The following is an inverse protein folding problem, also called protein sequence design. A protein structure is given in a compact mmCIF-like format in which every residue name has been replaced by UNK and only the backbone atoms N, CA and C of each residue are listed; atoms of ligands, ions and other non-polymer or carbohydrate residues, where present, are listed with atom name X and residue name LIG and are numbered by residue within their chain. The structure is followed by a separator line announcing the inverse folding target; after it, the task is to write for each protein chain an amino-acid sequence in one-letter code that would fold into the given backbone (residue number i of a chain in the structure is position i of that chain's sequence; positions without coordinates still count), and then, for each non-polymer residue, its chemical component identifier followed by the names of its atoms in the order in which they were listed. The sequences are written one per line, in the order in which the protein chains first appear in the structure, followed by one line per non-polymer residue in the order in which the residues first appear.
data_IF_030486928356
#
_entry.id   IF_030486928356
#
_cell.length_a   1.000
_cell.length_b   1.000
_cell.length_c   1.000
_cell.angle_alpha   90.00
_cell.angle_beta   90.00
_cell.angle_gamma   90.00
#
_symmetry.space_group_name_H-M   'P 1'
#
loop_
_entity.id
_entity.type
_entity.pdbx_description
1 polymer ?
#
# COMPACT_ATOMS: atom_id res chain seq x y z
N UNK A 1 92.12 10.24 42.17
CA UNK A 1 90.60 9.15 41.88
C UNK A 1 89.56 9.79 42.90
N UNK A 2 89.15 10.52 42.65
CA UNK A 2 88.22 11.29 43.75
C UNK A 2 86.78 10.78 43.97
N UNK A 3 86.59 9.76 44.89
CA UNK A 3 85.26 8.79 45.36
C UNK A 3 84.37 9.82 45.30
N UNK A 4 83.35 10.01 44.67
CA UNK A 4 81.87 10.96 44.89
C UNK A 4 81.20 10.28 46.20
N UNK A 5 80.19 10.91 47.14
CA UNK A 5 79.89 10.39 47.82
C UNK A 5 78.28 10.11 47.64
N UNK A 6 78.39 8.64 47.87
CA UNK A 6 76.40 7.86 47.13
C UNK A 6 75.44 8.59 47.78
N UNK A 7 75.74 9.68 48.93
CA UNK A 7 74.57 10.69 49.43
C UNK A 7 73.97 11.76 48.18
N UNK A 8 74.56 11.97 47.31
CA UNK A 8 74.18 12.87 46.32
C UNK A 8 73.54 11.75 45.44
N UNK A 9 73.94 11.13 44.93
CA UNK A 9 72.77 10.02 44.02
C UNK A 9 71.50 9.39 44.39
N UNK A 10 71.42 9.59 45.76
CA UNK A 10 69.92 9.22 46.20
C UNK A 10 69.32 10.21 45.93
N UNK A 11 69.25 11.61 46.60
CA UNK A 11 68.71 12.85 46.31
C UNK A 11 68.19 13.43 45.17
N UNK A 12 69.00 13.18 44.11
CA UNK A 12 68.62 13.25 42.50
C UNK A 12 67.53 12.37 42.31
N UNK A 13 67.93 11.20 42.34
CA UNK A 13 66.75 9.88 42.56
C UNK A 13 65.59 9.84 43.05
N UNK A 14 65.10 10.64 44.26
CA UNK A 14 63.89 10.81 45.09
C UNK A 14 63.04 12.33 44.33
N UNK A 15 64.58 13.11 43.69
CA UNK A 15 63.62 14.46 42.77
C UNK A 15 62.71 14.16 41.67
N UNK A 16 63.12 13.50 40.93
CA UNK A 16 63.39 12.13 39.20
C UNK A 16 61.98 11.57 39.78
N UNK A 17 61.91 10.96 40.76
CA UNK A 17 60.67 9.91 41.21
C UNK A 17 58.98 10.94 41.40
N UNK A 18 59.70 12.38 42.19
CA UNK A 18 58.64 13.22 42.74
C UNK A 18 57.74 13.82 41.72
N UNK A 19 58.47 13.65 40.72
CA UNK A 19 58.00 14.89 39.49
C UNK A 19 56.78 14.00 37.99
N UNK A 20 57.23 12.58 38.59
CA UNK A 20 56.14 11.53 37.60
C UNK A 20 55.10 11.46 38.46
N UNK A 21 54.15 11.64 39.62
CA UNK A 21 53.52 11.04 40.34
C UNK A 21 52.72 12.65 40.55
N UNK A 22 52.41 13.41 39.74
CA UNK A 22 51.82 14.65 39.73
C UNK A 22 51.04 15.56 38.65
N UNK A 23 50.75 14.26 37.46
CA UNK A 23 49.46 14.27 36.44
C UNK A 23 48.36 13.39 36.83
N UNK A 24 47.66 13.83 37.54
CA UNK A 24 46.06 12.94 38.04
C UNK A 24 45.53 14.03 37.04
N UNK A 25 45.56 13.42 35.94
CA UNK A 25 44.29 14.21 35.09
C UNK A 25 43.09 13.73 35.83
N UNK A 26 42.49 15.07 36.42
CA UNK A 26 40.95 15.36 36.50
C UNK A 26 40.39 15.47 35.13
N UNK A 27 39.71 14.30 35.10
CA UNK A 27 38.53 14.07 34.75
C UNK A 27 37.57 14.58 34.80
N UNK A 28 37.01 15.88 34.05
CA UNK A 28 36.13 16.79 34.70
C UNK A 28 35.04 15.76 34.85
N UNK A 29 34.55 15.65 35.85
CA UNK A 29 33.04 15.05 36.05
C UNK A 29 32.21 15.16 35.79
N UNK A 30 31.79 14.56 34.56
CA UNK A 30 30.46 14.60 33.62
C UNK A 30 29.05 14.18 34.49
N UNK A 31 28.48 15.10 35.01
CA UNK A 31 27.01 15.14 35.85
C UNK A 31 26.06 14.84 34.70
N UNK A 32 25.01 14.40 34.43
CA UNK A 32 23.95 14.45 33.66
C UNK A 32 23.70 15.52 33.89
N UNK A 33 22.74 16.37 32.84
CA UNK A 33 22.30 17.70 32.81
C UNK A 33 20.93 17.51 33.24
N UNK A 34 20.33 18.31 33.93
CA UNK A 34 18.80 18.87 34.37
C UNK A 34 17.80 18.87 33.25
N UNK A 35 16.78 17.81 33.41
CA UNK A 35 15.87 17.52 32.40
C UNK A 35 14.58 18.76 32.37
N UNK A 36 14.86 19.39 32.15
CA UNK A 36 13.15 20.01 31.79
C UNK A 36 12.15 18.81 31.48
N UNK A 37 11.02 19.48 32.07
CA UNK A 37 9.74 18.56 31.79
C UNK A 37 9.23 19.15 30.74
N UNK A 38 8.40 18.50 30.26
CA UNK A 38 7.92 18.75 28.85
C UNK A 38 6.78 19.51 28.54
N UNK A 39 5.94 19.30 29.68
CA UNK A 39 4.71 19.82 30.02
C UNK A 39 3.53 18.59 29.57
N UNK A 40 2.07 19.81 29.00
CA UNK A 40 1.41 18.81 28.38
C UNK A 40 1.50 19.15 26.89
N UNK A 41 1.02 17.85 25.70
CA UNK A 41 1.13 17.96 24.14
C UNK A 41 0.28 19.50 24.16
N UNK A 42 0.96 19.79 22.93
CA UNK A 42 -0.37 20.57 21.89
C UNK A 42 -1.82 20.06 21.83
N UNK A 43 -2.55 20.56 21.54
CA UNK A 43 -3.97 19.48 20.88
C UNK A 43 -3.68 18.72 20.03
N UNK A 44 -3.18 19.28 18.84
CA UNK A 44 -2.75 18.66 17.47
C UNK A 44 -1.90 17.55 17.82
N UNK A 45 -1.24 17.61 18.63
CA UNK A 45 -0.05 16.35 18.72
C UNK A 45 -1.02 15.56 19.56
N UNK A 46 -1.32 15.82 20.53
CA UNK A 46 -2.20 14.75 21.31
C UNK A 46 -3.22 14.14 20.32
N UNK A 47 -3.93 14.94 19.63
CA UNK A 47 -4.89 13.68 19.05
C UNK A 47 -4.12 13.12 17.77
N UNK A 48 -2.85 13.10 17.09
CA UNK A 48 -2.24 12.36 16.09
C UNK A 48 -2.04 11.24 17.43
N UNK A 49 -1.38 11.39 18.37
CA UNK A 49 -0.75 10.42 19.37
C UNK A 49 -2.46 9.63 20.10
N UNK A 50 -3.51 10.36 19.98
CA UNK A 50 -4.81 8.94 20.09
C UNK A 50 -5.34 8.55 19.19
N UNK A 51 -5.34 8.68 17.71
CA UNK A 51 -5.74 8.15 16.32
C UNK A 51 -4.68 6.94 16.14
N UNK A 52 -3.22 7.18 16.76
CA UNK A 52 -2.40 6.20 16.40
C UNK A 52 -2.38 5.06 17.48
N UNK A 53 -3.04 5.46 18.81
CA UNK A 53 -3.24 4.51 19.74
C UNK A 53 -4.30 3.98 19.89
N UNK A 54 -5.41 4.53 19.25
CA UNK A 54 -6.81 3.79 18.63
C UNK A 54 -6.63 2.86 17.65
N UNK A 55 -5.92 3.26 16.89
CA UNK A 55 -5.48 2.42 15.22
C UNK A 55 -4.54 1.08 15.32
N UNK A 56 -3.14 1.33 16.20
CA UNK A 56 -2.58 0.51 16.74
C UNK A 56 -3.12 -1.00 16.55
N UNK A 57 -3.82 -1.06 17.37
CA UNK A 57 -3.94 -2.29 17.80
C UNK A 57 -5.01 -3.37 16.91
N UNK A 58 -5.29 -2.81 15.80
CA UNK A 58 -5.98 -3.41 14.51
C UNK A 58 -4.59 -3.20 13.71
N UNK A 59 -3.83 -3.02 13.64
CA UNK A 59 -2.46 -3.28 12.89
C UNK A 59 -1.82 -4.37 13.08
N UNK A 60 -1.45 -5.21 12.40
CA UNK A 60 -0.50 -6.58 11.80
C UNK A 60 0.23 -6.49 11.50
N UNK A 61 1.32 -7.49 11.90
CA UNK A 61 2.51 -8.00 11.43
C UNK A 61 2.19 -9.45 10.54
N UNK A 62 2.67 -9.55 8.86
CA UNK A 62 2.92 -10.48 8.11
C UNK A 62 4.00 -10.88 7.97
N UNK A 63 4.38 -12.27 7.91
CA UNK A 63 5.04 -12.92 7.57
C UNK A 63 4.93 -14.03 6.63
N UNK A 64 6.14 -13.80 5.74
CA UNK A 64 5.66 -14.71 4.67
C UNK A 64 6.31 -16.03 4.30
N UNK A 65 6.19 -17.10 4.42
CA UNK A 65 7.15 -18.05 5.05
C UNK A 65 6.99 -18.68 3.44
N UNK A 66 8.57 -19.63 3.22
CA UNK A 66 8.61 -20.06 2.02
C UNK A 66 9.15 -21.99 2.68
N UNK A 67 8.79 -22.89 2.26
CA UNK A 67 9.39 -24.48 2.43
C UNK A 67 10.94 -24.46 1.82
N UNK A 68 11.82 -24.67 2.21
CA UNK A 68 13.34 -24.67 1.50
C UNK A 68 13.73 -26.05 2.02
N UNK A 69 13.88 -26.75 1.10
CA UNK A 69 14.39 -28.08 1.15
C UNK A 69 15.83 -28.09 0.97
N UNK A 70 16.71 -28.48 1.88
CA UNK A 70 18.07 -28.27 1.47
C UNK A 70 18.28 -29.77 0.65
N UNK A 71 19.23 -29.26 -0.28
CA UNK A 71 19.43 -30.24 -1.15
C UNK A 71 19.95 -31.51 -0.77
N UNK A 72 20.94 -31.73 0.27
CA UNK A 72 22.20 -32.47 0.88
C UNK A 72 21.68 -33.31 2.40
N UNK A 73 20.33 -32.23 3.24
CA UNK A 73 20.11 -32.86 4.05
C UNK A 73 18.63 -33.80 4.17
N UNK A 74 17.81 -33.76 2.90
CA UNK A 74 16.54 -33.29 3.41
C UNK A 74 15.65 -32.69 4.34
N UNK A 75 16.25 -32.51 4.70
CA UNK A 75 15.55 -31.55 6.06
C UNK A 75 14.83 -30.22 5.54
N UNK A 76 13.59 -30.41 5.93
CA UNK A 76 12.87 -28.68 5.44
C UNK A 76 12.43 -27.92 5.98
N UNK A 77 12.98 -26.74 5.93
CA UNK A 77 13.61 -25.94 6.89
C UNK A 77 12.41 -24.50 6.13
N UNK A 78 11.33 -23.52 7.24
CA UNK A 78 10.77 -22.67 6.76
C UNK A 78 11.60 -21.62 6.84
N UNK A 79 11.49 -20.84 5.90
CA UNK A 79 12.43 -19.61 5.91
C UNK A 79 11.34 -18.30 5.33
N UNK A 80 11.83 -17.43 6.30
CA UNK A 80 10.63 -16.39 6.03
C UNK A 80 11.13 -15.10 4.64
N UNK A 81 10.65 -15.29 3.28
CA UNK A 81 10.49 -14.76 2.37
C UNK A 81 10.48 -13.41 2.09
N UNK A 82 9.59 -12.86 3.03
CA UNK A 82 8.75 -11.28 2.29
C UNK A 82 8.26 -11.00 4.24
N UNK A 83 8.53 -9.94 4.10
CA UNK A 83 7.10 -9.35 5.26
C UNK A 83 6.86 -7.87 4.99
N UNK A 84 5.22 -7.64 5.33
CA UNK A 84 4.81 -6.74 5.49
C UNK A 84 3.50 -6.24 6.56
N UNK A 85 2.63 -4.76 6.45
CA UNK A 85 2.02 -5.02 7.22
C UNK A 85 0.38 -5.78 6.48
N UNK A 86 -0.95 -5.75 7.76
CA UNK A 86 -2.11 -6.12 7.22
C UNK A 86 -2.82 -5.11 8.60
N UNK A 87 -4.45 -5.04 8.12
CA UNK A 87 -5.19 -4.52 8.87
C UNK A 87 -6.58 -5.81 9.40
N UNK A 88 -6.97 -5.79 10.50
CA UNK A 88 -7.96 -6.48 10.82
C UNK A 88 -9.44 -5.85 10.23
N UNK A 89 -10.00 -6.50 9.26
CA UNK A 89 -11.08 -5.83 8.74
C UNK A 89 -12.47 -5.93 9.46
N UNK A 90 -12.44 -7.01 9.82
CA UNK A 90 -13.53 -7.54 10.93
C UNK A 90 -13.29 -8.47 11.69
N UNK A 91 -14.32 -8.81 12.57
CA UNK A 91 -14.42 -9.63 14.38
C UNK A 91 -14.45 -11.04 13.46
N UNK A 92 -14.71 -11.65 12.60
CA UNK A 92 -14.67 -12.85 11.73
C UNK A 92 -12.97 -12.85 11.94
N UNK A 93 -12.34 -12.46 11.82
CA UNK A 93 -10.55 -12.49 11.44
C UNK A 93 -10.21 -12.32 10.29
N UNK A 94 -10.86 -11.48 9.57
CA UNK A 94 -10.90 -11.17 7.99
C UNK A 94 -9.34 -9.98 7.72
N UNK A 95 -8.47 -10.58 7.45
CA UNK A 95 -6.92 -9.48 7.60
C UNK A 95 -7.17 -9.30 6.20
N UNK A 96 -6.76 -7.65 6.10
CA UNK A 96 -6.20 -7.40 4.50
C UNK A 96 -4.88 -6.56 4.29
N UNK A 97 -4.43 -6.90 3.07
CA UNK A 97 -2.80 -6.62 3.04
C UNK A 97 -2.70 -6.61 1.61
N UNK A 98 -1.13 -6.30 1.22
CA UNK A 98 -1.19 -6.19 -0.20
C UNK A 98 -0.61 -7.73 -0.49
N UNK A 99 -1.08 -7.75 -2.41
CA UNK A 99 -0.88 -9.05 -3.00
C UNK A 99 0.82 -9.30 -2.98
N UNK A 100 1.58 -8.16 -3.51
CA UNK A 100 2.88 -8.20 -3.13
C UNK A 100 3.36 -8.40 -1.84
N UNK A 101 2.76 -9.12 -0.20
CA UNK A 101 3.28 -8.61 0.69
C UNK A 101 3.34 -10.35 0.36
N UNK A 102 2.25 -11.22 -0.23
CA UNK A 102 2.03 -12.66 0.07
C UNK A 102 2.53 -13.08 -1.30
N UNK A 103 2.17 -12.31 -2.38
CA UNK A 103 2.83 -13.05 -3.75
C UNK A 103 3.26 -14.69 -3.90
N UNK A 104 4.55 -14.75 -3.32
CA UNK A 104 5.33 -15.71 -3.55
C UNK A 104 5.70 -17.02 -2.03
N UNK A 105 4.33 -16.83 -1.14
CA UNK A 105 3.97 -16.85 0.41
C UNK A 105 3.30 -18.65 -0.03
N UNK A 106 4.07 -19.50 0.71
CA UNK A 106 3.69 -20.73 0.88
C UNK A 106 2.24 -20.82 2.45
N UNK A 107 3.01 -20.32 3.33
CA UNK A 107 1.98 -20.37 4.43
C UNK A 107 2.31 -18.87 4.85
N UNK A 108 1.32 -17.86 5.38
CA UNK A 108 1.58 -16.29 5.90
C UNK A 108 1.36 -16.80 7.35
N UNK A 109 2.38 -16.09 8.54
CA UNK A 109 1.60 -15.77 9.62
C UNK A 109 1.25 -14.25 9.99
N UNK A 110 0.22 -14.14 10.85
CA UNK A 110 -0.09 -12.67 11.14
C UNK A 110 0.28 -12.73 12.84
N UNK A 111 1.06 -11.53 13.40
CA UNK A 111 1.25 -11.51 14.38
C UNK A 111 0.47 -10.08 14.59
N UNK A 112 -0.22 -10.04 15.37
CA UNK A 112 -1.37 -9.48 16.41
C UNK A 112 -0.76 -8.02 17.48
N UNK A 113 -1.35 -7.09 17.87
CA UNK A 113 -0.51 -6.05 18.78
C UNK A 113 -0.06 -6.56 19.85
N UNK A 114 -0.48 -7.69 20.45
CA UNK A 114 0.07 -8.11 21.88
C UNK A 114 0.95 -8.92 21.45
N UNK A 115 1.47 -8.90 20.60
CA UNK A 115 2.54 -10.53 20.10
C UNK A 115 1.88 -11.94 19.70
N UNK A 116 1.15 -12.09 19.72
CA UNK A 116 0.29 -13.46 19.41
C UNK A 116 0.66 -13.51 17.69
N UNK A 117 1.12 -14.99 17.37
CA UNK A 117 1.08 -15.04 16.37
C UNK A 117 0.24 -16.00 15.88
N UNK A 118 -0.68 -16.27 14.93
CA UNK A 118 -1.19 -16.85 13.98
C UNK A 118 -0.97 -17.07 13.17
N UNK A 119 -1.35 -18.62 12.32
CA UNK A 119 -1.21 -19.01 10.83
C UNK A 119 -2.65 -18.41 10.36
N UNK A 120 -2.24 -17.84 8.84
CA UNK A 120 -3.27 -17.74 8.10
C UNK A 120 -4.03 -18.15 6.88
N UNK A 121 -5.17 -18.33 6.57
CA UNK A 121 -5.61 -19.40 5.51
C UNK A 121 -5.64 -18.01 4.58
N UNK A 122 -5.30 -18.08 3.54
CA UNK A 122 -5.62 -16.99 1.97
C UNK A 122 -7.24 -17.22 1.72
N UNK A 123 -7.89 -16.30 1.72
CA UNK A 123 -9.51 -16.59 1.83
C UNK A 123 -9.32 -15.97 -0.20
N UNK A 124 -8.96 -14.94 -0.37
CA UNK A 124 -8.66 -14.44 -1.68
C UNK A 124 -8.06 -13.45 -2.25
N UNK A 125 -7.31 -12.73 -3.58
CA UNK A 125 -6.54 -11.93 -4.17
C UNK A 125 -7.28 -11.44 -5.59
N UNK A 126 -6.82 -10.14 -5.29
CA UNK A 126 -7.17 -9.50 -6.40
C UNK A 126 -5.37 -8.90 -6.87
N UNK A 127 -4.92 -9.73 -7.71
CA UNK A 127 -3.83 -8.83 -8.03
C UNK A 127 -3.44 -7.43 -8.48
N UNK A 128 -4.65 -7.43 -9.47
CA UNK A 128 -4.47 -5.93 -10.50
C UNK A 128 -4.31 -4.77 -9.47
N UNK A 129 -5.65 -4.79 -8.19
CA UNK A 129 -5.85 -4.05 -7.19
C UNK A 129 -4.69 -4.00 -6.17
N UNK A 130 -3.91 -5.19 -6.47
CA UNK A 130 -3.09 -5.22 -4.98
C UNK A 130 -3.21 -5.34 -3.83
N UNK A 131 -3.83 -6.12 -3.90
CA UNK A 131 -5.18 -6.66 -2.55
C UNK A 131 -5.30 -8.15 -1.91
N UNK A 132 -5.00 -8.38 -0.69
CA UNK A 132 -5.20 -9.69 -0.27
C UNK A 132 -6.10 -9.71 1.08
N UNK A 133 -6.60 -10.86 1.31
CA UNK A 133 -7.28 -11.41 2.28
C UNK A 133 -7.38 -12.23 2.94
N UNK A 134 -6.49 -12.35 3.90
CA UNK A 134 -6.06 -13.83 4.82
C UNK A 134 -7.32 -13.50 5.69
N UNK A 135 -7.27 -15.08 6.44
CA UNK A 135 -8.34 -15.36 7.83
C UNK A 135 -7.18 -15.95 8.64
N UNK A 136 -7.11 -15.65 9.86
CA UNK A 136 -6.86 -15.75 11.22
C UNK A 136 -8.12 -16.53 12.24
N UNK A 137 -7.87 -17.88 12.99
CA UNK A 137 -9.05 -18.19 14.03
C UNK A 137 -8.74 -16.84 15.32
N UNK A 138 -10.09 -16.81 15.26
CA UNK A 138 -10.51 -15.69 16.06
C UNK A 138 -10.73 -16.05 17.77
N UNK A 139 -11.08 -17.53 17.88
CA UNK A 139 -11.08 -18.31 19.11
C UNK A 139 -10.49 -17.46 20.24
N UNK A 140 -11.14 -16.64 21.51
CA UNK A 140 -10.68 -16.14 22.49
C UNK A 140 -9.52 -14.67 22.13
N UNK A 141 -9.80 -14.07 21.51
CA UNK A 141 -9.75 -12.88 20.48
C UNK A 141 -10.08 -12.07 20.42
N UNK A 142 -9.98 -10.78 20.75
CA UNK A 142 -10.74 -9.17 20.80
C UNK A 142 -10.12 -8.14 19.69
N UNK A 143 -11.18 -8.93 18.41
CA UNK A 143 -10.60 -8.07 17.35
C UNK A 143 -11.21 -6.48 17.30
N UNK A 144 -10.55 -5.77 16.73
CA UNK A 144 -10.91 -4.18 16.52
C UNK A 144 -10.79 -4.06 15.15
N UNK A 145 -11.73 -4.23 14.06
CA UNK A 145 -11.88 -3.47 12.85
C UNK A 145 -11.61 -2.13 12.85
N UNK A 146 -10.93 -1.59 11.75
CA UNK A 146 -10.16 -0.18 11.88
C UNK A 146 -12.03 0.78 10.96
N UNK A 147 -12.68 1.60 11.28
CA UNK A 147 -13.76 2.31 10.75
C UNK A 147 -13.21 3.08 9.38
N UNK A 148 -14.35 2.29 8.82
CA UNK A 148 -14.27 2.71 6.82
C UNK A 148 -14.76 4.57 6.74
N UNK A 149 -13.67 5.08 6.23
CA UNK A 149 -13.98 6.56 5.73
C UNK A 149 -14.21 6.41 4.53
N UNK A 150 -14.13 7.54 3.30
CA UNK A 150 -14.79 7.56 1.62
C UNK A 150 -12.90 7.97 1.20
N UNK A 151 -12.57 7.17 -0.07
CA UNK A 151 -11.59 8.19 -0.68
C UNK A 151 -11.79 8.85 -1.64
N UNK A 152 -13.47 8.85 -2.16
CA UNK A 152 -14.09 9.52 -3.49
C UNK A 152 -14.01 11.13 -2.78
N UNK A 153 -14.38 11.60 -1.63
CA UNK A 153 -14.57 12.97 -1.40
C UNK A 153 -13.19 13.81 -1.19
N UNK A 154 -11.91 12.95 -0.92
CA UNK A 154 -10.81 13.55 -0.45
C UNK A 154 -10.00 14.48 -1.32
N UNK A 155 -9.35 15.78 -0.01
CA UNK A 155 -8.54 16.31 -1.46
C UNK A 155 -7.01 16.67 -0.72
N UNK A 156 -6.88 17.04 -1.66
CA UNK A 156 -5.31 17.58 -1.48
C UNK A 156 -4.77 18.29 -0.35
N UNK A 157 -3.67 18.22 0.15
CA UNK A 157 -3.46 18.88 1.42
C UNK A 157 -4.54 18.20 2.62
N UNK A 158 -5.29 17.03 2.90
CA UNK A 158 -5.74 16.32 4.40
C UNK A 158 -4.74 15.87 4.83
N UNK A 159 -4.25 15.58 5.65
CA UNK A 159 -3.92 15.35 6.83
C UNK A 159 -4.25 13.87 7.01
N UNK A 160 -2.90 12.95 6.70
CA UNK A 160 -2.94 11.27 6.47
C UNK A 160 -2.28 11.03 7.46
N UNK A 161 -2.56 9.68 8.05
CA UNK A 161 -1.47 8.64 9.07
C UNK A 161 -1.31 7.42 8.49
N UNK A 162 -0.40 6.89 8.00
CA UNK A 162 0.13 5.45 7.59
C UNK A 162 0.76 5.08 8.39
N UNK A 163 0.08 3.91 8.83
CA UNK A 163 0.71 3.03 10.22
C UNK A 163 1.16 1.46 9.44
N UNK A 164 2.04 0.97 10.29
CA UNK A 164 2.58 -0.13 9.87
C UNK A 164 3.66 -1.06 10.90
N UNK A 165 3.64 -2.33 10.75
CA UNK A 165 4.86 -2.81 11.57
C UNK A 165 5.95 -3.38 10.99
N UNK A 166 6.97 -2.85 10.63
CA UNK A 166 7.92 -3.08 9.90
C UNK A 166 8.28 -4.40 9.84
N UNK A 167 8.84 -4.83 11.26
CA UNK A 167 9.36 -5.68 12.20
C UNK A 167 8.99 -6.79 13.17
N UNK A 168 7.88 -6.27 13.24
CA UNK A 168 6.89 -7.30 13.63
C UNK A 168 7.17 -7.24 15.81
N UNK A 169 7.59 -5.84 15.46
CA UNK A 169 8.54 -5.51 16.97
C UNK A 169 6.99 -4.35 17.44
N UNK A 170 6.67 -3.42 16.86
CA UNK A 170 6.09 -2.36 17.26
C UNK A 170 5.87 -1.97 16.09
N UNK A 171 4.28 -1.25 16.06
CA UNK A 171 3.65 -0.37 15.45
C UNK A 171 4.04 0.65 15.07
N UNK A 172 4.87 1.09 14.02
CA UNK A 172 5.33 2.84 13.41
C UNK A 172 4.02 3.18 12.57
N UNK A 173 4.26 4.99 13.07
CA UNK A 173 3.53 5.85 12.42
C UNK A 173 4.22 6.63 11.50
N UNK A 174 4.07 6.86 10.32
CA UNK A 174 4.65 7.99 9.52
C UNK A 174 3.27 9.53 9.08
N UNK A 175 3.58 10.51 9.08
CA UNK A 175 2.17 11.47 8.94
C UNK A 175 2.88 12.22 7.67
N UNK A 176 1.85 12.62 7.13
CA UNK A 176 1.42 13.87 6.16
C UNK A 176 0.55 14.21 5.51
N UNK A 177 0.46 14.15 4.42
CA UNK A 177 -0.73 15.01 3.63
C UNK A 177 -1.21 14.28 2.25
N UNK A 178 -2.56 14.06 2.00
CA UNK A 178 -2.59 14.04 0.46
C UNK A 178 -2.04 14.79 -0.68
N UNK A 179 -1.16 14.35 -1.48
CA UNK A 179 -0.53 14.98 -2.38
C UNK A 179 -1.17 15.03 -3.54
N UNK A 180 -1.91 14.07 -4.15
CA UNK A 180 -2.36 13.98 -5.14
C UNK A 180 -3.33 12.92 -5.23
N UNK A 181 -4.00 13.12 -6.16
CA UNK A 181 -5.40 12.17 -6.34
C UNK A 181 -5.31 11.21 -7.86
N UNK A 182 -5.91 10.29 -8.00
CA UNK A 182 -6.11 9.59 -9.15
C UNK A 182 -4.88 9.25 -9.96
N UNK A 183 -3.81 8.75 -9.58
CA UNK A 183 -2.60 8.59 -10.15
C UNK A 183 -2.84 7.19 -11.10
N UNK A 184 -1.93 6.80 -11.65
CA UNK A 184 -1.35 5.32 -11.98
C UNK A 184 -0.23 4.75 -11.60
N UNK A 185 -0.14 4.03 -11.15
CA UNK A 185 1.11 3.23 -11.01
C UNK A 185 1.47 2.27 -11.48
N UNK A 186 2.87 1.65 -11.40
CA UNK A 186 2.91 0.09 -11.46
C UNK A 186 3.11 -0.52 -9.97
N UNK A 187 2.92 -1.73 -9.94
CA UNK A 187 2.92 -3.00 -8.34
C UNK A 187 4.13 -3.03 -8.32
N UNK A 188 4.09 -3.44 -7.26
CA UNK A 188 5.79 -4.23 -7.36
C UNK A 188 5.75 -5.44 -7.96
N UNK A 189 4.33 -6.26 -8.14
CA UNK A 189 4.15 -7.27 -9.26
C UNK A 189 4.37 -7.08 -10.84
N UNK A 190 4.59 -5.53 -10.96
CA UNK A 190 4.64 -4.76 -12.37
C UNK A 190 3.10 -4.88 -13.06
N UNK A 191 2.07 -4.77 -12.22
CA UNK A 191 0.68 -4.81 -12.68
C UNK A 191 0.39 -2.85 -12.45
N UNK A 192 -0.82 -2.18 -13.27
CA UNK A 192 -1.06 -0.81 -13.81
C UNK A 192 -2.24 -1.22 -12.13
N UNK A 193 -1.78 -0.30 -11.17
CA UNK A 193 -2.93 0.36 -10.34
C UNK A 193 -3.37 1.84 -10.62
N UNK A 194 -4.79 1.80 -10.80
CA UNK A 194 -5.26 2.84 -11.42
C UNK A 194 -6.10 3.81 -10.12
N UNK A 195 -5.90 5.24 -10.11
CA UNK A 195 -7.03 5.89 -9.27
C UNK A 195 -6.16 5.97 -7.64
N UNK A 196 -5.24 5.36 -7.20
CA UNK A 196 -3.53 5.64 -5.97
C UNK A 196 -4.11 7.03 -5.56
N UNK A 197 -3.55 6.92 -4.19
CA UNK A 197 -3.58 8.31 -3.59
C UNK A 197 -2.30 8.50 -3.66
N UNK A 198 -2.08 9.56 -3.88
CA UNK A 198 -0.58 10.17 -3.62
C UNK A 198 -0.30 10.84 -2.37
N UNK A 199 0.71 10.55 -1.15
CA UNK A 199 0.73 11.10 -0.55
C UNK A 199 2.58 10.98 -0.12
N UNK A 200 2.85 12.25 1.00
CA UNK A 200 4.43 12.70 1.47
C UNK A 200 4.61 11.73 2.70
N UNK A 201 3.39 11.29 3.43
CA UNK A 201 3.88 9.92 4.34
C UNK A 201 4.48 9.46 4.03
N UNK A 202 5.60 9.21 5.12
CA UNK A 202 7.07 8.19 4.33
C UNK A 202 6.53 6.70 4.52
N UNK A 203 5.95 6.15 2.76
CA UNK A 203 5.69 4.94 2.48
C UNK A 203 7.28 3.68 2.28
N UNK A 204 7.46 3.02 3.05
CA UNK A 204 8.33 2.13 3.11
C UNK A 204 8.20 0.27 3.03
N UNK A 205 9.30 -0.09 2.93
CA UNK A 205 9.17 -1.63 3.07
C UNK A 205 8.86 -2.23 4.41
N UNK A 206 8.00 -2.68 4.37
CA UNK A 206 7.12 -2.95 6.29
C UNK A 206 5.83 -2.35 6.72
N UNK A 207 5.63 -0.88 5.84
CA UNK A 207 3.75 -0.46 6.18
C UNK A 207 3.17 -0.44 5.11
N UNK A 208 3.82 -1.31 3.79
CA UNK A 208 3.15 -1.82 2.61
C UNK A 208 2.19 -3.17 3.53
N UNK A 209 0.69 -2.61 2.36
CA UNK A 209 -0.44 -3.40 3.20
C UNK A 209 -1.07 -2.91 4.26
N UNK A 210 -0.28 -1.92 5.16
CA UNK A 210 -0.82 -1.37 6.82
C UNK A 210 -1.83 0.04 6.00
N UNK A 211 -2.66 0.63 7.39
CA UNK A 211 -3.74 0.98 6.63
C UNK A 211 -3.16 3.13 6.23
N UNK A 212 -3.83 3.80 5.53
CA UNK A 212 -3.70 5.08 5.49
C UNK A 212 -5.25 5.33 6.13
N UNK A 213 -5.02 6.28 6.88
CA UNK A 213 -5.84 6.61 7.67
C UNK A 213 -6.11 8.25 7.50
N UNK A 214 -7.45 8.87 7.77
CA UNK A 214 -7.60 10.16 8.29
C UNK A 214 -7.21 10.42 9.62
N UNK A 215 -7.60 12.39 9.31
CA UNK A 215 -7.30 12.70 11.14
C UNK A 215 -8.34 12.57 11.70
N UNK A 216 -9.25 11.62 11.76
CA UNK A 216 -10.60 10.96 12.80
C UNK A 216 -10.18 9.82 12.54
N UNK A 217 -8.88 9.22 12.02
CA UNK A 217 -8.97 7.41 12.17
C UNK A 217 -9.54 6.83 11.56
N UNK A 218 -9.85 6.97 10.53
CA UNK A 218 -10.86 6.08 9.23
C UNK A 218 -9.84 5.98 8.15
N UNK A 219 -10.27 4.52 7.86
CA UNK A 219 -9.20 4.05 6.60
C UNK A 219 -9.80 4.53 5.64
N UNK A 220 -8.91 4.90 5.14
CA UNK A 220 -8.79 5.80 3.74
C UNK A 220 -7.88 5.45 1.74
N UNK A 221 -7.08 3.98 2.54
CA UNK A 221 -6.59 3.49 1.71
C UNK A 221 -5.68 2.61 2.47
N UNK A 222 -4.78 1.91 1.60
CA UNK A 222 -3.82 0.37 2.27
C UNK A 222 -2.73 0.88 1.23
N UNK A 223 -2.01 1.19 2.14
CA UNK A 223 -0.46 1.91 1.77
C UNK A 223 0.02 0.35 0.88
N UNK A 224 0.83 0.76 -0.45
CA UNK A 224 1.34 0.32 -1.11
C UNK A 224 2.60 0.62 -1.38
N UNK A 225 3.67 0.00 -1.71
CA UNK A 225 5.07 -0.02 -1.52
C UNK A 225 5.01 0.12 -3.29
N UNK A 226 6.14 1.15 -3.75
CA UNK A 226 6.30 1.44 -5.19
C UNK A 226 7.62 0.72 -5.12
N UNK A 227 8.36 0.28 -6.77
CA UNK A 227 9.33 -0.22 -7.23
C UNK A 227 10.00 1.07 -6.99
N UNK A 228 10.78 1.83 -5.93
CA UNK A 228 11.53 3.02 -5.96
C UNK A 228 12.71 2.31 -6.40
N UNK A 229 13.74 3.60 -7.41
CA UNK A 229 15.07 2.93 -7.49
C UNK A 229 16.34 3.11 -6.73
N UNK A 230 15.89 3.47 -5.65
CA UNK A 230 16.53 4.02 -4.25
C UNK A 230 16.25 2.99 -3.26
N UNK A 231 14.84 1.95 -3.33
CA UNK A 231 14.37 1.32 -2.19
C UNK A 231 14.06 2.09 -1.18
N UNK A 232 13.94 3.39 -1.07
CA UNK A 232 13.44 4.08 0.05
C UNK A 232 12.34 5.02 -0.49
N UNK A 233 11.84 5.74 0.74
CA UNK A 233 10.90 6.66 0.25
C UNK A 233 11.81 7.94 -0.20
N UNK A 234 10.97 8.34 -0.97
CA UNK A 234 11.84 9.68 -1.51
C UNK A 234 10.54 10.79 -1.66
N UNK A 235 9.76 10.94 -0.25
CA UNK A 235 8.51 11.53 -0.11
C UNK A 235 7.52 11.32 -1.21
N UNK A 236 7.52 10.57 -1.94
CA UNK A 236 6.31 9.56 -2.62
C UNK A 236 5.87 8.64 -2.37
N UNK A 237 4.76 8.61 -1.65
CA UNK A 237 4.01 7.23 -1.06
C UNK A 237 2.66 7.14 -2.06
N UNK A 238 2.49 5.77 -2.15
CA UNK A 238 0.90 5.72 -2.87
C UNK A 238 0.22 4.65 -2.10
N UNK A 239 -1.73 5.06 -1.67
CA UNK A 239 -2.10 3.81 -1.32
C UNK A 239 -3.29 3.57 -1.98
N UNK A 240 -3.63 2.19 -2.10
CA UNK A 240 -5.12 1.99 -2.73
C UNK A 240 -6.14 2.49 -2.39
N UNK A 241 -7.12 3.02 -3.12
CA UNK A 241 -8.09 4.05 -2.43
C UNK A 241 -9.43 2.80 -1.69
N UNK A 242 -10.08 3.81 -0.35
CA UNK A 242 -10.49 2.72 0.80
C UNK A 242 -12.14 2.25 -0.36
N UNK A 243 -12.31 3.25 -1.45
CA UNK A 243 -14.06 3.08 -1.48
C UNK A 243 -12.93 1.72 -2.70
N UNK A 244 -12.27 1.43 -3.34
CA UNK A 244 -11.63 0.34 -4.10
C UNK A 244 -11.89 -0.87 -3.23
N UNK A 245 -10.81 -0.72 -1.90
CA UNK A 245 -11.04 -1.98 -0.96
C UNK A 245 -11.84 -2.18 -0.22
N UNK A 246 -13.64 -1.14 0.13
CA UNK A 246 -14.47 -1.96 0.47
C UNK A 246 -15.31 -2.31 -0.46
N UNK A 247 -15.08 -2.37 -2.00
CA UNK A 247 -15.86 -3.18 -3.05
C UNK A 247 -14.95 -4.30 -3.21
N UNK A 248 -13.51 -4.33 -2.91
CA UNK A 248 -13.31 -5.60 -3.49
C UNK A 248 -13.34 -6.78 -2.36
N UNK A 249 -12.89 -6.30 -1.01
CA UNK A 249 -12.40 -7.06 -0.22
C UNK A 249 -14.09 -8.16 0.31
N UNK A 250 -15.50 -7.39 -0.01
CA UNK A 250 -16.60 -8.69 0.20
C UNK A 250 -16.08 -9.44 -0.61
N UNK A 251 -16.02 -9.25 -2.52
CA UNK A 251 -16.01 -10.07 -3.01
C UNK A 251 -14.74 -10.89 -2.88
N UNK A 252 -13.75 -11.19 -2.20
CA UNK A 252 -12.46 -11.53 -1.61
C UNK A 252 -13.25 -12.73 -0.81
N UNK A 253 -13.87 -12.17 0.08
CA UNK A 253 -14.32 -13.09 1.70
C UNK A 253 -15.36 -13.72 0.62
N UNK A 254 -16.13 -13.79 -0.27
CA UNK A 254 -17.20 -14.42 -0.30
C UNK A 254 -17.25 -15.33 -1.81
N UNK A 255 -16.08 -14.88 -2.32
CA UNK A 255 -15.92 -15.76 -3.94
C UNK A 255 -14.38 -16.21 -3.99
N UNK A 256 -13.61 -15.54 -3.13
CA UNK A 256 -11.90 -15.72 -3.65
C UNK A 256 -11.66 -15.10 -4.74
N UNK A 257 -12.22 -14.39 -4.90
CA UNK A 257 -11.64 -13.66 -6.50
C UNK A 257 -12.70 -12.31 -6.91
N UNK A 258 -11.81 -11.12 -6.81
CA UNK A 258 -12.68 -9.93 -7.62
C UNK A 258 -13.21 -10.16 -8.81
N UNK A 259 -14.36 -9.79 -8.93
CA UNK A 259 -14.84 -9.65 -10.20
C UNK A 259 -14.62 -8.61 -11.02
N UNK A 260 -14.12 -8.82 -11.93
CA UNK A 260 -14.33 -7.33 -12.88
C UNK A 260 -15.32 -7.64 -13.75
N UNK A 261 -16.29 -6.29 -14.19
CA UNK A 261 -17.41 -6.94 -14.65
C UNK A 261 -17.27 -6.53 -16.34
N UNK A 262 -17.50 -8.00 -16.92
CA UNK A 262 -17.61 -7.92 -18.26
C UNK A 262 -18.42 -7.08 -18.98
N UNK A 263 -17.84 -6.20 -19.95
CA UNK A 263 -18.87 -5.05 -20.12
C UNK A 263 -18.93 -5.47 -21.91
N UNK A 264 -18.67 -6.90 -22.39
CA UNK A 264 -18.86 -7.50 -23.67
C UNK A 264 -18.15 -6.78 -24.65
N UNK A 265 -16.74 -6.13 -24.30
CA UNK A 265 -16.08 -5.73 -25.39
C UNK A 265 -15.19 -5.90 -25.34
N UNK A 266 -14.34 -6.62 -26.52
CA UNK A 266 -12.60 -6.10 -26.18
C UNK A 266 -11.76 -5.02 -26.93
N UNK A 267 -11.67 -4.39 -25.59
CA UNK A 267 -10.57 -2.83 -25.84
C UNK A 267 -9.21 -3.66 -26.96
N UNK A 268 -9.39 -2.39 -27.75
CA UNK A 268 -7.62 -2.31 -28.48
C UNK A 268 -6.39 -2.03 -27.61
N UNK A 269 -5.49 -2.44 -27.70
CA UNK A 269 -4.33 -1.74 -26.62
C UNK A 269 -3.84 -0.55 -26.89
N UNK A 270 -3.70 0.33 -26.35
CA UNK A 270 -3.00 1.75 -26.60
C UNK A 270 -2.20 2.53 -27.85
N UNK A 271 -1.34 1.57 -28.05
CA UNK A 271 -0.67 1.75 -28.95
C UNK A 271 -0.91 1.55 -29.84
N UNK A 272 -2.50 0.83 -30.37
CA UNK A 272 -3.03 1.25 -31.45
C UNK A 272 -4.02 3.02 -31.70
N UNK A 273 -3.71 3.31 -30.69
CA UNK A 273 -4.32 4.68 -30.92
C UNK A 273 -3.71 5.76 -31.82
N UNK A 274 -2.29 5.68 -31.84
CA UNK A 274 -1.38 6.59 -32.93
C UNK A 274 -1.35 6.44 -34.21
N UNK A 275 -1.85 4.59 -34.16
CA UNK A 275 -1.98 4.29 -35.58
C UNK A 275 -2.81 4.63 -36.51
N UNK A 276 -4.15 4.66 -35.65
CA UNK A 276 -5.74 4.85 -36.44
C UNK A 276 -5.83 6.35 -35.70
N UNK A 277 -5.16 7.18 -35.78
CA UNK A 277 -5.20 8.55 -35.33
C UNK A 277 -6.52 8.88 -34.73
N UNK A 278 -6.59 8.03 -33.22
CA UNK A 278 -7.63 7.97 -32.23
C UNK A 278 -7.49 8.59 -31.37
N UNK A 279 -8.51 9.55 -30.57
CA UNK A 279 -8.67 10.64 -29.59
C UNK A 279 -8.22 9.55 -28.87
N UNK A 280 -7.42 10.59 -27.38
CA UNK A 280 -7.65 9.68 -26.32
C UNK A 280 -8.53 9.14 -25.50
N UNK A 281 -8.86 7.62 -25.15
CA UNK A 281 -9.36 7.13 -24.65
C UNK A 281 -9.66 5.48 -24.38
N UNK A 282 -10.87 4.82 -24.36
CA UNK A 282 -10.74 3.16 -24.69
C UNK A 282 -11.41 3.35 -26.21
N UNK A 283 -10.76 2.55 -26.99
CA UNK A 283 -11.07 2.12 -28.24
C UNK A 283 -11.92 0.52 -28.49
N UNK A 284 -13.22 0.99 -28.91
CA UNK A 284 -14.01 -0.65 -29.05
C UNK A 284 -13.40 -1.60 -29.98
N UNK A 285 -12.77 -2.01 -29.94
CA UNK A 285 -11.92 -3.26 -31.04
C UNK A 285 -13.08 -4.32 -31.41
N UNK A 286 -13.80 -4.77 -30.68
CA UNK A 286 -14.48 -5.89 -31.04
C UNK A 286 -15.97 -6.09 -30.20
N UNK A 287 -17.23 -5.84 -29.89
CA UNK A 287 -18.28 -5.94 -29.17
C UNK A 287 -18.28 -7.54 -29.54
N UNK A 288 -18.64 -8.25 -28.52
CA UNK A 288 -18.23 -10.16 -27.96
C UNK A 288 -20.64 -10.25 -28.27
N UNK A 289 -20.86 -9.31 -27.83
CA UNK A 289 -22.53 -9.23 -26.62
C UNK A 289 -22.45 -8.27 -25.61
N UNK A 290 -23.21 -9.04 -24.55
CA UNK A 290 -23.63 -8.71 -23.32
C UNK A 290 -24.56 -6.79 -23.72
N UNK A 291 -23.38 -6.45 -22.48
CA UNK A 291 -23.77 -4.75 -22.43
C UNK A 291 -23.44 -3.86 -23.26
N UNK A 292 -22.20 -3.93 -23.64
CA UNK A 292 -21.83 -3.18 -24.84
C UNK A 292 -22.55 -3.67 -25.95
N UNK A 293 -23.09 -4.91 -26.51
CA UNK A 293 -24.58 -4.55 -27.70
C UNK A 293 -25.46 -3.95 -27.17
N UNK A 294 -25.90 -4.49 -25.88
CA UNK A 294 -27.45 -3.46 -25.54
C UNK A 294 -27.17 -2.31 -25.68
N UNK A 295 -26.25 -1.88 -25.25
CA UNK A 295 -25.86 0.17 -25.52
C UNK A 295 -25.68 0.25 -26.96
N UNK A 296 -25.65 -0.24 -27.64
CA UNK A 296 -25.18 -0.36 -29.36
C UNK A 296 -23.87 0.65 -29.70
N UNK A 297 -23.09 -0.26 -28.69
CA UNK A 297 -21.46 0.20 -28.63
C UNK A 297 -20.75 -0.06 -30.15
N UNK A 298 -20.12 -0.24 -31.12
CA UNK A 298 -19.41 0.07 -32.04
C UNK A 298 -18.06 -0.40 -32.61
N UNK A 299 -17.98 -1.81 -32.61
CA UNK A 299 -16.09 -2.28 -32.81
C UNK A 299 -15.32 -1.78 -34.11
N UNK A 300 -14.31 -2.05 -34.07
CA UNK A 300 -13.62 -1.96 -35.47
C UNK A 300 -13.99 -2.56 -35.71
N UNK A 301 -14.28 -2.11 -37.93
CA UNK A 301 -14.64 -2.34 -38.46
C UNK A 301 -13.44 -2.55 -39.83
N UNK A 302 -13.15 -3.92 -40.61
CA UNK A 302 -12.54 -4.37 -41.13
C UNK A 302 -13.52 -3.69 -43.34
N UNK A 303 -12.79 -2.66 -43.70
CA UNK A 303 -12.86 -2.19 -44.87
C UNK A 303 -11.80 -2.04 -45.96
N UNK A 304 -11.76 -3.83 -46.29
CA UNK A 304 -10.80 -3.95 -47.57
C UNK A 304 -9.30 -4.39 -47.14
N UNK A 305 -8.57 -3.70 -47.09
CA UNK A 305 -7.13 -3.37 -46.58
C UNK A 305 -7.05 -2.42 -45.37
N UNK A 306 -8.13 -1.68 -45.23
CA UNK A 306 -7.46 -0.29 -43.82
C UNK A 306 -8.91 -0.97 -42.98
N UNK A 307 -8.75 -0.49 -41.57
CA UNK A 307 -9.41 -0.50 -40.90
C UNK A 307 -10.31 0.77 -40.43
N UNK A 308 -11.51 0.85 -40.32
CA UNK A 308 -12.39 2.20 -39.67
C UNK A 308 -12.66 2.25 -38.40
N UNK A 309 -12.36 3.21 -37.62
CA UNK A 309 -12.83 2.90 -36.08
C UNK A 309 -14.02 2.79 -36.19
N UNK A 310 -14.16 2.18 -34.98
CA UNK A 310 -15.31 2.18 -34.24
C UNK A 310 -15.92 3.14 -33.32
N UNK A 311 -15.98 3.23 -31.76
CA UNK A 311 -16.24 3.80 -30.97
C UNK A 311 -15.21 4.15 -30.40
N UNK A 312 -14.51 5.10 -29.77
CA UNK A 312 -13.62 5.67 -28.68
C UNK A 312 -14.60 6.05 -27.53
N UNK A 313 -14.39 5.47 -26.27
CA UNK A 313 -15.02 6.16 -25.29
C UNK A 313 -14.40 7.09 -24.49
N UNK A 314 -14.86 7.95 -24.33
CA UNK A 314 -14.04 9.44 -23.77
C UNK A 314 -14.16 9.58 -22.51
N UNK A 315 -15.73 9.27 -22.20
CA UNK A 315 -16.18 10.04 -20.68
C UNK A 315 -17.37 8.92 -20.38
N UNK A 316 -17.57 8.73 -18.93
CA UNK A 316 -18.59 8.29 -18.24
C UNK A 316 -19.55 8.89 -17.41
N UNK A 317 -20.37 9.47 -17.35
CA UNK A 317 -21.45 10.03 -16.67
C UNK A 317 -20.26 11.39 -16.26
N UNK A 318 -20.30 11.77 -17.47
CA UNK A 318 -19.50 13.12 -17.80
C UNK A 318 -18.01 13.33 -17.02
N UNK A 319 -17.10 12.05 -16.87
CA UNK A 319 -16.17 12.07 -16.19
C UNK A 319 -15.22 11.62 -16.98
N UNK A 320 -14.19 12.15 -17.71
CA UNK A 320 -13.38 11.95 -18.55
C UNK A 320 -12.28 10.17 -18.32
N UNK A 321 -12.79 9.54 -19.32
CA UNK A 321 -12.13 7.87 -19.34
C UNK A 321 -10.83 8.04 -20.02
N UNK A 322 -9.73 7.84 -20.17
CA UNK A 322 -8.28 7.56 -20.32
C UNK A 322 -7.78 5.99 -20.96
N UNK A 323 -8.49 5.46 -19.89
CA UNK A 323 -8.37 3.62 -20.34
C UNK A 323 -9.13 2.74 -19.38
N UNK A 324 -8.90 1.45 -19.95
CA UNK A 324 -10.11 0.29 -20.07
C UNK A 324 -10.10 0.31 -18.02
N UNK A 325 -9.00 0.65 -17.22
CA UNK A 325 -8.97 0.51 -16.04
C UNK A 325 -10.25 1.67 -15.12
N UNK A 326 -9.57 3.15 -15.86
CA UNK A 326 -10.46 4.14 -15.56
C UNK A 326 -11.71 3.42 -15.51
N UNK A 327 -11.91 3.23 -17.01
CA UNK A 327 -13.69 2.84 -17.56
C UNK A 327 -14.50 2.01 -16.34
N UNK A 328 -13.45 0.71 -15.75
CA UNK A 328 -13.56 -0.21 -15.37
C UNK A 328 -13.90 0.06 -13.75
N UNK A 329 -13.39 0.89 -13.14
CA UNK A 329 -13.19 2.05 -11.61
C UNK A 329 -14.68 2.49 -12.15
N UNK A 330 -14.80 3.14 -12.59
CA UNK A 330 -16.65 4.05 -12.90
C UNK A 330 -17.10 2.85 -12.95
N UNK A 331 -17.88 1.87 -13.57
CA UNK A 331 -18.80 0.87 -13.86
C UNK A 331 -18.87 0.35 -12.32
N UNK A 332 -18.07 -0.27 -12.11
CA UNK A 332 -17.51 -1.12 -10.98
C UNK A 332 -17.95 -0.61 -9.78
N UNK A 333 -18.14 0.91 -9.80
CA UNK A 333 -18.72 1.53 -8.79
C UNK A 333 -20.05 1.67 -8.30
N UNK A 334 -20.58 1.21 -9.58
CA UNK A 334 -22.05 1.30 -9.18
C UNK A 334 -22.54 -0.14 -9.15
N UNK A 335 -24.17 -0.06 -9.01
CA UNK A 335 -24.96 -1.42 -8.22
C UNK A 335 -24.76 -2.03 -9.63
N UNK A 336 -25.48 -3.17 -10.23
CA UNK A 336 -25.56 -3.86 -11.01
C UNK A 336 -26.87 -3.69 -11.52
N UNK A 337 -27.32 -3.51 -12.98
CA UNK A 337 -28.71 -2.59 -13.34
C UNK A 337 -28.45 -1.18 -13.37
N UNK A 338 -27.57 -0.71 -12.74
CA UNK A 338 -27.24 0.92 -12.79
C UNK A 338 -26.90 0.93 -14.35
N UNK A 339 -27.34 2.97 -14.97
CA UNK A 339 -27.46 2.89 -16.03
C UNK A 339 -25.85 4.18 -15.91
N UNK A 340 -25.13 3.67 -16.81
CA UNK A 340 -24.34 4.86 -16.68
C UNK A 340 -23.78 5.11 -18.47
N UNK A 341 -23.63 6.57 -18.29
CA UNK A 341 -23.64 7.23 -19.59
C UNK A 341 -22.97 7.46 -20.35
N UNK A 342 -21.78 6.93 -21.26
CA UNK A 342 -21.04 6.64 -22.03
C UNK A 342 -20.75 7.86 -22.74
N UNK A 343 -19.70 8.60 -23.07
CA UNK A 343 -19.42 9.62 -24.30
C UNK A 343 -18.88 8.88 -25.09
N UNK A 344 -19.15 8.71 -25.94
CA UNK A 344 -18.06 7.52 -27.01
C UNK A 344 -17.75 8.97 -28.36
N UNK A 345 -17.08 9.03 -29.03
CA UNK A 345 -16.49 9.68 -30.31
C UNK A 345 -16.68 8.47 -31.60
N UNK A 346 -17.60 8.85 -32.04
CA UNK A 346 -18.40 7.95 -33.42
C UNK A 346 -18.36 8.85 -34.84
N UNK A 347 -17.16 7.99 -35.77
CA UNK A 347 -17.30 8.74 -36.82
C UNK A 347 -16.39 10.64 -36.79
N UNK A 348 -15.88 10.45 -35.75
CA UNK A 348 -15.34 11.99 -35.26
C UNK A 348 -16.86 13.06 -34.56
N UNK A 349 -17.86 12.28 -33.96
CA UNK A 349 -18.76 12.94 -33.76
C UNK A 349 -19.01 12.24 -32.04
N UNK A 350 -19.31 13.30 -30.85
CA UNK A 350 -19.67 12.85 -29.81
C UNK A 350 -21.23 12.44 -29.95
N UNK A 351 -20.86 10.70 -29.35
CA UNK A 351 -22.27 10.60 -28.81
C UNK A 351 -22.40 10.02 -27.53
N UNK A 352 -23.82 9.79 -27.03
CA UNK A 352 -23.90 9.94 -25.49
C UNK A 352 -24.64 8.01 -25.94
N UNK A 353 -24.10 7.10 -25.30
CA UNK A 353 -24.29 5.65 -25.29
C UNK A 353 -24.68 5.42 -23.81
N UNK A 354 -26.21 4.66 -23.61
CA UNK A 354 -26.19 4.28 -22.15
C UNK A 354 -26.34 2.53 -22.30
N UNK A 355 -25.26 2.75 -21.41
CA UNK A 355 -24.39 0.94 -20.79
C UNK A 355 -25.39 0.93 -19.50
N UNK A 356 -26.06 -0.13 -19.63
CA UNK A 356 -26.25 -0.57 -18.08
C UNK A 356 -25.90 -1.85 -17.78
N UNK A 357 -25.04 -1.29 -15.92
CA UNK A 357 -24.33 -2.50 -15.80
C UNK A 357 -24.32 -3.84 -15.51
N UNK A 358 -23.96 -4.36 -15.80
CA UNK A 358 -24.26 -5.88 -16.06
C UNK A 358 -23.82 -6.53 -14.41
N UNK A 359 -24.68 -7.46 -14.07
CA UNK A 359 -24.85 -8.50 -13.24
C UNK A 359 -23.45 -9.51 -12.67
N UNK A 360 -22.92 -9.25 -11.79
CA UNK A 360 -21.72 -10.46 -11.91
C UNK A 360 -22.16 -11.24 -12.70
N UNK A 361 -21.20 -11.97 -13.81
CA UNK A 361 -21.54 -13.27 -14.10
C UNK A 361 -20.69 -14.46 -13.26
N UNK A 362 -21.15 -15.09 -11.97
CA UNK A 362 -20.52 -16.03 -11.27
C UNK A 362 -19.92 -16.79 -12.00
#
# INVERSE_FOLDING_TARGET
MRKIPIITLVLISGLLMGWCSGQVSLRPSASPRTVTPRGALPAAEQEVVDRFREARGSVVYLTSLTLQQDFFSLDVQTVATGSGSGFIWDEEGHVVTNFHVIEDAQEVEVALADGSRHRARLIGVAPDKDLAVLQIQTKGLKLRPIPIGSSGDLQVGQSVLAIGNPFGLDQTLTRGVVSALGREIQSATRRKISGVIQTDAAINPGNSGGPLLDSAGRLIGVNTAIHSTSGSSAGIGFAVPVDTVNRVVPQLIATGKATTVDLGFDPLPGNWATALDAPKGVIVGRVRGGAAARAGLQGLTRQGLRYALGDVIVAADGKPVRDMDRLLDRVEALAPGSRVQLEVIRQGRTVTVTLVVPGNSL
#
